data_IF_405842607163
#
_entry.id   IF_405842607163
#
_cell.length_a   1.000
_cell.length_b   1.000
_cell.length_c   1.000
_cell.angle_alpha   90.00
_cell.angle_beta   90.00
_cell.angle_gamma   90.00
#
_symmetry.space_group_name_H-M   'P 1'
#
loop_
_entity.id
_entity.type
_entity.pdbx_description
1 polymer ?
#
# COMPACT_ATOMS: atom_id res chain seq x y z
N UNK A 1 -8.03 -3.66 -5.82
CA UNK A 1 -8.65 -5.17 -5.93
C UNK A 1 -8.06 -5.50 -4.62
N UNK A 2 -9.27 -6.98 -4.49
CA UNK A 2 -8.77 -7.91 -3.42
C UNK A 2 -8.52 -9.04 -4.40
N UNK A 3 -7.25 -9.61 -3.55
CA UNK A 3 -6.62 -11.19 -3.99
C UNK A 3 -7.09 -12.24 -3.11
N UNK A 4 -8.19 -13.29 -3.49
CA UNK A 4 -8.06 -14.60 -2.41
C UNK A 4 -6.92 -15.54 -3.11
N UNK A 5 -6.27 -16.23 -2.16
CA UNK A 5 -5.16 -16.99 -2.49
C UNK A 5 -5.83 -18.26 -1.50
N UNK A 6 -6.48 -19.71 -2.04
CA UNK A 6 -6.41 -20.76 -1.21
C UNK A 6 -7.05 -21.77 -2.33
N UNK A 7 -6.27 -23.10 -1.80
CA UNK A 7 -6.67 -24.09 -2.74
C UNK A 7 -8.40 -25.02 -2.53
N UNK A 8 -8.94 -24.39 -1.40
CA UNK A 8 -10.44 -25.13 -1.38
C UNK A 8 -10.97 -24.08 -1.94
N UNK A 9 -11.25 -24.16 -3.22
CA UNK A 9 -12.08 -22.84 -3.93
C UNK A 9 -13.64 -22.73 -3.52
N UNK A 10 -14.33 -23.89 -2.47
CA UNK A 10 -15.35 -23.92 -1.73
C UNK A 10 -15.28 -22.65 -0.97
N UNK A 11 -14.19 -22.49 0.04
CA UNK A 11 -14.49 -21.93 1.04
C UNK A 11 -13.86 -20.31 0.70
N UNK A 12 -12.70 -20.53 -0.84
CA UNK A 12 -12.61 -19.48 -1.22
C UNK A 12 -13.87 -18.69 -1.45
N UNK A 13 -14.90 -19.15 -2.09
CA UNK A 13 -16.06 -18.78 -2.95
C UNK A 13 -16.89 -18.19 -1.37
N UNK A 14 -16.82 -18.89 -0.15
CA UNK A 14 -17.90 -18.18 0.90
C UNK A 14 -17.33 -17.13 1.30
N UNK A 15 -15.86 -17.09 1.16
CA UNK A 15 -15.22 -15.67 1.72
C UNK A 15 -15.31 -14.57 0.53
N UNK A 16 -15.38 -14.65 -0.53
CA UNK A 16 -15.54 -13.53 -1.92
C UNK A 16 -16.93 -13.56 -1.40
N UNK A 17 -17.96 -13.94 -0.94
CA UNK A 17 -19.42 -13.78 -0.89
C UNK A 17 -19.62 -13.10 0.04
N UNK A 18 -18.85 -13.00 1.44
CA UNK A 18 -18.78 -12.36 2.55
C UNK A 18 -18.32 -10.93 2.72
N UNK A 19 -17.14 -11.03 1.59
CA UNK A 19 -16.93 -9.77 1.16
C UNK A 19 -17.43 -9.08 0.53
N UNK A 20 -18.01 -9.63 -0.79
CA UNK A 20 -19.67 -8.89 -1.56
C UNK A 20 -19.97 -7.62 -1.15
N UNK A 21 -20.41 -8.15 0.76
CA UNK A 21 -21.28 -7.51 1.01
C UNK A 21 -21.10 -6.34 1.54
N UNK A 22 -19.62 -5.99 1.87
CA UNK A 22 -18.59 -5.06 2.32
C UNK A 22 -18.12 -4.01 0.90
N UNK A 23 -17.72 -4.86 -0.44
CA UNK A 23 -17.17 -4.30 -0.99
C UNK A 23 -17.75 -4.71 -2.79
N UNK A 24 -18.86 -3.71 -2.62
CA UNK A 24 -19.51 -4.08 -3.80
C UNK A 24 -19.14 -3.86 -5.25
N UNK A 25 -18.54 -2.61 -5.13
CA UNK A 25 -17.98 -2.31 -6.40
C UNK A 25 -15.99 -2.25 -6.16
N UNK A 26 -15.81 -3.15 -5.34
CA UNK A 26 -14.23 -3.73 -5.88
C UNK A 26 -14.42 -5.41 -6.88
N UNK A 27 -13.05 -5.41 -7.67
CA UNK A 27 -12.92 -6.49 -7.95
C UNK A 27 -12.33 -7.73 -7.27
N UNK A 28 -12.72 -8.62 -7.16
CA UNK A 28 -12.60 -10.04 -6.15
C UNK A 28 -12.14 -11.08 -6.97
N UNK A 29 -11.09 -11.34 -6.88
CA UNK A 29 -10.13 -12.18 -7.96
C UNK A 29 -9.85 -13.52 -6.69
N UNK A 30 -10.11 -14.82 -7.02
CA UNK A 30 -10.18 -16.06 -6.29
C UNK A 30 -8.94 -16.87 -7.59
N UNK A 31 -7.46 -17.13 -6.67
CA UNK A 31 -6.60 -17.91 -7.64
C UNK A 31 -6.47 -19.28 -6.27
N UNK A 32 -6.48 -20.80 -7.25
CA UNK A 32 -6.32 -21.80 -6.59
C UNK A 32 -4.54 -21.96 -5.99
N UNK A 33 -4.02 -20.94 -6.64
CA UNK A 33 -2.17 -20.92 -6.40
C UNK A 33 -2.15 -19.41 -6.52
N UNK A 34 -0.80 -19.05 -5.91
CA UNK A 34 -0.65 -17.77 -6.20
C UNK A 34 0.47 -17.67 -7.57
N UNK A 35 -0.15 -16.60 -8.14
CA UNK A 35 0.73 -16.30 -9.56
C UNK A 35 1.36 -15.09 -9.14
N UNK A 36 2.49 -15.47 -9.03
CA UNK A 36 3.69 -14.09 -9.48
C UNK A 36 3.45 -13.21 -10.06
N UNK A 37 3.13 -13.29 -11.35
CA UNK A 37 2.87 -12.85 -12.52
C UNK A 37 2.37 -12.09 -12.54
N UNK A 38 1.10 -12.29 -12.36
CA UNK A 38 -0.18 -11.52 -11.78
C UNK A 38 0.01 -10.61 -10.75
N UNK A 39 0.63 -10.94 -9.79
CA UNK A 39 0.68 -10.22 -8.74
C UNK A 39 1.12 -8.86 -8.99
N UNK A 40 2.55 -8.99 -9.90
CA UNK A 40 3.57 -8.27 -10.13
C UNK A 40 3.18 -6.87 -11.27
N UNK A 41 2.21 -7.41 -11.77
CA UNK A 41 1.07 -7.03 -12.68
C UNK A 41 0.11 -6.09 -12.24
N UNK A 42 -0.42 -6.45 -10.74
CA UNK A 42 -1.57 -5.97 -10.72
C UNK A 42 -1.51 -5.03 -9.25
N UNK A 43 -2.31 -4.22 -9.10
CA UNK A 43 -1.96 -3.19 -8.01
C UNK A 43 -3.61 -3.94 -6.75
N UNK A 44 -3.05 -4.78 -6.02
CA UNK A 44 -3.70 -5.30 -5.10
C UNK A 44 -3.43 -4.69 -3.86
N UNK A 45 -5.01 -4.02 -3.53
CA UNK A 45 -4.89 -3.26 -1.92
C UNK A 45 -4.54 -4.86 -0.89
N UNK A 46 -5.54 -5.83 -1.18
CA UNK A 46 -5.67 -7.05 0.15
C UNK A 46 -5.92 -7.83 -0.54
N UNK A 47 -4.68 -8.55 -0.06
CA UNK A 47 -4.53 -10.10 -0.02
C UNK A 47 -4.83 -11.22 1.14
N UNK A 48 -6.03 -11.74 0.50
CA UNK A 48 -6.52 -12.86 1.59
C UNK A 48 -5.71 -14.20 1.20
N UNK A 49 -4.81 -14.71 2.01
CA UNK A 49 -3.73 -15.94 1.36
C UNK A 49 -3.83 -17.13 2.66
N UNK A 50 -4.44 -17.99 2.49
CA UNK A 50 -4.14 -19.59 2.79
C UNK A 50 -2.49 -19.64 3.25
N UNK A 51 -2.45 -20.32 4.21
CA UNK A 51 -1.17 -20.68 4.84
C UNK A 51 -0.85 -22.21 4.43
N UNK A 52 -1.43 -23.01 4.13
CA UNK A 52 -1.37 -24.57 3.68
C UNK A 52 -2.34 -24.28 1.96
N UNK A 53 -1.12 -23.86 1.27
CA UNK A 53 -1.42 -23.83 -0.43
C UNK A 53 -1.14 -25.26 -0.58
N UNK A 54 -1.10 -26.48 -1.67
CA UNK A 54 -1.01 -27.33 -2.29
C UNK A 54 0.41 -27.55 -2.34
N UNK A 55 0.71 -26.60 -3.08
CA UNK A 55 2.64 -26.55 -3.68
C UNK A 55 3.75 -25.38 -3.15
N UNK A 56 2.84 -24.41 -2.31
CA UNK A 56 3.46 -23.37 -1.53
C UNK A 56 3.29 -23.17 0.05
N UNK A 57 3.70 -22.80 0.80
CA UNK A 57 3.43 -22.38 1.90
C UNK A 57 3.30 -20.77 1.84
N UNK A 58 1.95 -20.10 2.58
CA UNK A 58 1.63 -18.89 2.48
C UNK A 58 2.14 -17.85 3.38
N UNK A 59 3.26 -18.32 4.54
CA UNK A 59 3.98 -17.33 4.85
C UNK A 59 5.40 -17.13 3.67
N UNK A 60 5.66 -17.92 3.10
CA UNK A 60 6.81 -17.69 2.14
C UNK A 60 5.93 -16.81 1.52
N UNK A 61 5.11 -17.32 0.42
CA UNK A 61 4.34 -16.05 -0.77
C UNK A 61 4.07 -14.78 0.50
N UNK A 62 3.57 -14.50 1.61
CA UNK A 62 4.11 -13.34 2.25
C UNK A 62 5.21 -12.99 2.43
N UNK A 63 6.35 -13.38 2.31
CA UNK A 63 7.33 -13.07 2.77
C UNK A 63 7.98 -12.18 1.32
N UNK A 64 7.71 -12.70 0.60
CA UNK A 64 8.20 -12.55 -1.00
C UNK A 64 7.29 -11.06 -1.60
N UNK A 65 5.85 -10.99 -0.86
CA UNK A 65 5.29 -10.27 -1.35
C UNK A 65 5.67 -8.64 -0.56
N UNK A 66 6.44 -9.38 0.50
CA UNK A 66 7.21 -8.03 1.65
C UNK A 66 8.61 -7.47 1.26
N UNK A 67 9.39 -8.27 0.35
CA UNK A 67 10.65 -7.93 -0.42
C UNK A 67 10.77 -7.58 -1.46
N UNK A 68 9.63 -7.97 -2.45
CA UNK A 68 9.00 -7.31 -3.44
C UNK A 68 8.97 -5.76 -3.98
N UNK A 69 8.70 -5.17 -2.57
CA UNK A 69 8.40 -3.58 -2.84
C UNK A 69 7.17 -3.71 -2.17
N UNK A 70 6.21 -4.67 -2.24
CA UNK A 70 4.61 -4.35 -2.02
C UNK A 70 3.89 -4.14 -0.23
N UNK A 71 5.30 -3.24 0.22
CA UNK A 71 4.65 -2.91 1.47
C UNK A 71 3.57 -2.48 2.00
N UNK A 72 2.75 -2.17 1.60
CA UNK A 72 1.49 -1.17 1.64
C UNK A 72 -0.18 -2.36 1.44
N UNK A 73 0.23 -3.38 0.78
CA UNK A 73 -0.50 -4.48 0.64
C UNK A 73 -0.90 -5.15 2.13
N UNK A 74 -2.31 -4.74 2.20
CA UNK A 74 -2.40 -5.64 3.72
C UNK A 74 -2.98 -7.34 3.26
N UNK A 75 -2.23 -7.73 3.75
CA UNK A 75 -1.87 -9.35 4.25
C UNK A 75 -3.13 -9.60 4.94
N UNK A 76 -3.71 -10.68 4.75
CA UNK A 76 -4.88 -11.15 5.76
C UNK A 76 -4.42 -12.49 5.78
N UNK A 77 -3.95 -13.76 6.66
CA UNK A 77 -4.14 -14.79 6.15
C UNK A 77 -5.41 -15.08 7.08
N UNK A 78 -5.61 -16.43 6.05
CA UNK A 78 -6.87 -17.44 6.06
C UNK A 78 -6.35 -18.86 6.63
N UNK A 79 -7.04 -19.47 7.97
CA UNK A 79 -6.41 -20.62 7.94
C UNK A 79 -7.43 -21.14 8.72
N UNK A 80 -7.15 -22.86 8.66
CA UNK A 80 -7.86 -23.81 9.92
C UNK A 80 -7.48 -24.22 10.77
N UNK A 81 -5.72 -23.50 11.25
CA UNK A 81 -4.82 -24.05 12.26
C UNK A 81 -4.32 -22.40 12.43
N UNK A 82 -5.09 -22.51 14.16
CA UNK A 82 -4.67 -21.05 14.63
C UNK A 82 -3.12 -21.35 14.94
N UNK A 83 -2.56 -22.50 14.96
CA UNK A 83 -0.63 -22.54 15.80
C UNK A 83 -0.14 -21.67 14.92
N UNK A 84 -0.71 -21.73 13.21
CA UNK A 84 0.87 -20.40 12.45
C UNK A 84 0.40 -18.93 13.01
N UNK A 85 -0.71 -18.62 13.80
CA UNK A 85 -0.19 -16.72 14.29
C UNK A 85 0.90 -16.68 14.52
N UNK A 86 1.25 -17.28 15.35
CA UNK A 86 3.15 -17.18 15.90
C UNK A 86 3.92 -16.70 14.66
N UNK A 87 3.96 -17.78 13.51
CA UNK A 87 4.83 -17.61 12.68
C UNK A 87 4.76 -16.58 11.50
N UNK A 88 3.10 -16.22 11.37
CA UNK A 88 2.99 -14.97 10.90
C UNK A 88 3.06 -13.43 11.01
N UNK A 89 3.90 -13.22 12.62
CA UNK A 89 3.90 -11.86 12.50
C UNK A 89 5.07 -11.24 12.30
N UNK A 90 6.16 -11.96 11.57
CA UNK A 90 7.81 -11.62 10.89
C UNK A 90 6.90 -10.63 9.56
N UNK A 91 5.85 -11.34 9.02
CA UNK A 91 5.12 -10.53 7.25
C UNK A 91 4.43 -9.17 7.78
N UNK A 92 4.07 -9.10 9.42
CA UNK A 92 2.85 -8.28 9.85
C UNK A 92 1.92 -8.65 9.02
N UNK A 93 0.64 -9.28 9.17
CA UNK A 93 -0.28 -8.85 8.32
C UNK A 93 -1.29 -8.34 9.25
N UNK A 94 -2.33 -7.74 8.76
CA UNK A 94 -3.41 -6.79 9.12
C UNK A 94 -4.34 -7.58 10.38
N UNK A 95 -4.62 -8.49 9.71
CA UNK A 95 -5.17 -9.95 10.50
C UNK A 95 -5.12 -11.44 10.24
N UNK A 96 -5.91 -12.08 10.90
CA UNK A 96 -5.67 -13.66 11.07
C UNK A 96 -7.25 -14.04 11.07
N UNK A 97 -7.60 -14.71 10.35
CA UNK A 97 -9.29 -15.24 10.07
C UNK A 97 -8.96 -16.65 10.26
N UNK A 98 -9.83 -17.28 11.13
CA UNK A 98 -9.94 -18.65 11.89
C UNK A 98 -10.84 -18.93 9.87
N UNK A 99 -10.71 -20.78 9.25
CA UNK A 99 -11.83 -21.12 8.43
C UNK A 99 -13.00 -21.24 9.47
N UNK A 100 -13.09 -21.62 10.44
CA UNK A 100 -14.63 -21.80 11.14
C UNK A 100 -15.26 -20.79 12.05
N UNK A 101 -14.23 -19.28 11.70
CA UNK A 101 -15.09 -18.34 12.57
C UNK A 101 -15.32 -17.42 11.67
N UNK A 102 -15.19 -17.49 10.31
CA UNK A 102 -15.14 -16.68 8.96
C UNK A 102 -16.10 -15.02 9.45
N UNK A 103 -17.00 -15.61 9.92
CA UNK A 103 -17.99 -14.34 9.83
C UNK A 103 -17.67 -13.36 10.80
N UNK A 104 -16.89 -13.85 12.20
CA UNK A 104 -16.46 -13.11 13.26
C UNK A 104 -15.28 -12.04 13.08
N UNK A 105 -14.44 -13.02 12.61
CA UNK A 105 -13.24 -12.51 12.59
C UNK A 105 -12.83 -11.74 11.20
N UNK A 106 -13.66 -11.89 10.28
CA UNK A 106 -13.58 -10.78 8.91
C UNK A 106 -13.99 -9.63 9.25
N UNK A 107 -15.27 -9.28 10.08
CA UNK A 107 -15.61 -8.17 10.96
C UNK A 107 -14.79 -7.53 11.61
N UNK A 108 -13.97 -8.36 12.54
CA UNK A 108 -12.93 -7.77 13.09
C UNK A 108 -11.47 -6.88 12.09
N UNK A 109 -11.49 -8.01 11.12
CA UNK A 109 -10.44 -7.70 10.12
C UNK A 109 -11.11 -6.53 9.15
N UNK A 110 -12.17 -6.42 8.62
CA UNK A 110 -12.45 -5.25 8.49
C UNK A 110 -12.57 -3.93 9.23
N UNK A 111 -12.91 -3.87 10.05
CA UNK A 111 -12.76 -3.06 10.85
C UNK A 111 -10.99 -2.45 11.21
N UNK A 112 -10.14 -3.10 11.12
CA UNK A 112 -8.52 -2.95 11.05
C UNK A 112 -8.20 -1.84 9.87
N UNK A 113 -8.63 -2.40 8.39
CA UNK A 113 -8.56 -2.28 7.70
C UNK A 113 -8.94 -0.80 7.27
N UNK A 114 -9.98 -0.62 7.30
CA UNK A 114 -10.84 0.87 6.96
C UNK A 114 -10.36 1.74 8.31
N UNK A 115 -9.81 1.31 9.71
CA UNK A 115 -8.90 1.95 10.69
C UNK A 115 -7.71 2.33 10.16
N UNK A 116 -6.91 1.61 9.47
CA UNK A 116 -5.67 1.98 8.82
C UNK A 116 -5.84 2.92 7.38
N UNK A 117 -6.89 2.51 6.69
CA UNK A 117 -7.20 3.72 5.62
C UNK A 117 -7.51 4.95 6.06
N UNK A 118 -8.66 5.01 7.16
CA UNK A 118 -8.85 6.39 7.60
C UNK A 118 -7.52 7.19 7.96
N UNK A 119 -6.64 6.32 8.73
CA UNK A 119 -5.48 7.13 9.41
C UNK A 119 -4.36 7.68 8.37
N UNK A 120 -4.72 7.00 6.69
CA UNK A 120 -3.98 7.42 6.09
C UNK A 120 -5.00 8.73 4.80
N UNK A 121 -5.60 8.83 5.30
CA UNK A 121 -6.30 10.13 4.21
C UNK A 121 -6.52 11.47 5.26
N UNK A 122 -6.42 12.61 3.91
CA UNK A 122 -5.86 13.64 4.42
C UNK A 122 -7.18 14.31 3.65
N UNK A 123 -7.96 15.55 4.30
CA UNK A 123 -9.39 16.50 3.62
C UNK A 123 -8.21 17.47 2.87
N UNK A 124 -8.58 17.56 1.60
CA UNK A 124 -8.14 18.26 0.45
C UNK A 124 -9.45 18.87 -0.01
N UNK A 125 -9.23 20.75 0.20
CA UNK A 125 -10.57 21.41 -0.26
C UNK A 125 -12.29 20.45 0.05
N UNK A 126 -12.46 20.14 1.08
CA UNK A 126 -13.55 19.05 1.20
C UNK A 126 -13.87 17.86 0.94
N UNK A 127 -12.55 17.69 0.02
CA UNK A 127 -12.21 16.27 -0.66
C UNK A 127 -11.51 15.42 0.17
N UNK A 128 -11.97 14.14 0.75
CA UNK A 128 -10.80 13.24 1.72
C UNK A 128 -10.54 12.54 0.36
N UNK A 129 -9.20 12.76 0.45
CA UNK A 129 -8.02 11.58 -0.26
C UNK A 129 -7.13 10.91 0.51
N UNK A 130 -6.73 9.86 -0.07
CA UNK A 130 -5.94 8.36 0.60
C UNK A 130 -4.23 9.29 0.37
N UNK A 131 -3.28 8.90 1.13
CA UNK A 131 -2.22 9.70 1.18
C UNK A 131 -1.29 8.57 0.25
N UNK A 132 -1.93 7.38 0.13
CA UNK A 132 -1.00 6.48 -0.77
C UNK A 132 -1.68 6.09 -1.97
N UNK A 133 -2.57 7.10 -2.25
CA UNK A 133 -3.16 7.67 -4.06
C UNK A 133 -2.16 8.79 -4.59
N UNK A 134 -1.38 9.70 -3.90
CA UNK A 134 -0.82 10.64 -4.25
C UNK A 134 0.59 10.84 -4.31
N UNK A 135 0.84 10.61 -5.82
CA UNK A 135 2.71 10.44 -5.98
C UNK A 135 3.55 11.16 -6.38
N UNK A 136 3.14 12.44 -6.07
CA UNK A 136 3.77 13.90 -5.77
C UNK A 136 3.00 15.28 -5.67
N UNK A 137 2.90 15.93 -5.20
CA UNK A 137 2.98 17.40 -4.89
C UNK A 137 3.70 18.06 -5.59
N UNK A 138 3.22 19.34 -6.53
CA UNK A 138 3.58 20.06 -7.01
C UNK A 138 3.36 21.68 -6.63
N UNK A 139 3.96 23.19 -6.41
CA UNK A 139 3.70 24.08 -6.71
C UNK A 139 4.06 24.72 -7.84
N UNK A 140 2.65 25.75 -8.57
CA UNK A 140 2.60 26.19 -9.73
C UNK A 140 1.92 27.87 -9.18
N UNK A 141 2.51 28.98 -9.40
CA UNK A 141 2.12 30.28 -9.03
C UNK A 141 1.75 30.19 -7.60
N UNK A 142 0.54 30.60 -6.98
CA UNK A 142 -0.09 30.83 -5.93
C UNK A 142 -1.21 29.27 -5.59
N UNK A 143 -1.01 28.31 -6.29
CA UNK A 143 -1.50 26.94 -6.55
C UNK A 143 -0.57 25.88 -5.70
N UNK A 144 -0.93 24.91 -5.15
CA UNK A 144 -0.57 23.47 -5.41
C UNK A 144 -1.62 22.03 -5.61
N UNK A 145 -0.61 21.47 -6.62
CA UNK A 145 -1.43 20.06 -7.32
C UNK A 145 -1.46 18.92 -6.78
N UNK A 146 -2.14 18.43 -6.12
CA UNK A 146 -1.97 16.89 -5.84
C UNK A 146 -2.29 16.12 -6.79
N UNK A 147 -1.10 15.49 -7.20
CA UNK A 147 -1.19 14.34 -8.51
C UNK A 147 -1.25 12.76 -8.33
N UNK A 148 -2.62 12.05 -8.71
CA UNK A 148 -2.71 11.20 -8.30
C UNK A 148 -2.72 10.01 -9.34
N UNK A 149 -2.52 8.56 -8.17
CA UNK A 149 -2.59 7.08 -9.93
C UNK A 149 -3.13 7.18 -10.86
N UNK A 150 -4.83 7.56 -10.67
CA UNK A 150 -5.49 7.38 -11.32
C UNK A 150 -5.45 8.53 -12.40
N UNK A 151 -4.79 9.57 -12.48
CA UNK A 151 -4.28 10.69 -13.36
C UNK A 151 -5.26 12.16 -12.85
N UNK A 152 -5.87 12.04 -12.02
CA UNK A 152 -6.63 13.15 -11.16
C UNK A 152 -5.79 13.73 -10.52
N UNK A 153 -6.18 15.28 -10.62
CA UNK A 153 -5.55 15.89 -9.90
C UNK A 153 -6.58 16.89 -9.12
N UNK A 154 -5.94 17.52 -7.86
CA UNK A 154 -6.57 18.26 -6.43
C UNK A 154 -6.01 19.39 -6.61
N UNK A 155 -6.15 20.76 -7.30
CA UNK A 155 -5.82 22.13 -6.61
C UNK A 155 -6.24 22.68 -5.15
N UNK A 156 -5.70 22.72 -4.77
CA UNK A 156 -5.18 24.51 -3.54
C UNK A 156 -5.08 25.19 -3.47
N UNK A 157 -5.15 26.14 -2.64
CA UNK A 157 -4.14 27.33 -2.59
C UNK A 157 -4.02 27.39 -1.33
N UNK A 158 -2.71 27.04 -1.33
CA UNK A 158 -2.04 26.87 0.02
C UNK A 158 -0.78 26.95 -0.36
N UNK A 159 0.56 26.76 0.98
CA UNK A 159 2.26 26.83 1.00
C UNK A 159 2.60 25.82 0.44
N UNK A 160 3.42 24.99 -0.32
CA UNK A 160 4.32 23.88 -0.31
C UNK A 160 4.64 23.38 1.16
N UNK A 161 5.08 24.10 1.76
CA UNK A 161 5.89 24.31 3.11
C UNK A 161 5.15 24.04 4.07
N UNK A 162 3.50 24.60 4.06
CA UNK A 162 2.69 23.89 5.25
C UNK A 162 2.57 22.40 4.62
N UNK A 163 2.43 22.08 3.77
CA UNK A 163 1.89 20.85 3.36
C UNK A 163 3.42 19.36 3.27
N UNK A 164 4.18 19.95 3.26
CA UNK A 164 5.76 19.60 3.78
C UNK A 164 5.79 18.68 5.16
N UNK A 165 5.27 20.04 6.14
CA UNK A 165 4.83 19.73 7.64
C UNK A 165 4.01 18.62 7.93
N UNK A 166 2.67 18.88 7.34
CA UNK A 166 1.61 18.46 7.38
C UNK A 166 1.98 16.69 7.20
N UNK A 167 2.78 16.39 6.15
CA UNK A 167 3.06 15.08 5.58
C UNK A 167 4.19 14.99 5.67
N UNK A 168 4.80 15.12 6.46
CA UNK A 168 6.29 14.61 7.32
C UNK A 168 6.39 13.11 7.62
N UNK A 169 5.79 13.04 8.44
CA UNK A 169 5.22 11.78 8.64
C UNK A 169 4.86 10.56 7.91
N UNK A 170 4.36 10.81 7.06
CA UNK A 170 3.76 10.57 5.99
C UNK A 170 4.37 9.53 4.69
N UNK A 171 5.77 9.80 4.79
CA UNK A 171 6.52 9.70 4.03
C UNK A 171 6.87 10.61 2.61
N UNK A 172 6.04 11.68 2.61
CA UNK A 172 6.36 12.63 1.65
C UNK A 172 7.56 13.26 1.64
N UNK A 173 8.55 13.63 1.00
CA UNK A 173 10.08 14.28 0.88
C UNK A 173 9.96 15.57 -0.46
N UNK A 174 10.35 16.84 0.25
CA UNK A 174 10.74 17.84 -0.58
C UNK A 174 11.94 17.11 -1.04
N UNK A 175 11.81 17.44 -2.75
CA UNK A 175 12.69 16.66 -3.78
C UNK A 175 13.78 18.51 -4.81
N UNK A 176 12.45 19.55 -4.44
CA UNK A 176 12.57 20.85 -5.23
C UNK A 176 12.06 21.82 -4.65
N UNK A 177 12.36 23.07 -5.20
CA UNK A 177 11.67 24.38 -4.34
C UNK A 177 9.66 23.98 -5.25
N UNK A 178 9.43 23.20 -5.93
CA UNK A 178 8.21 22.88 -6.31
C UNK A 178 7.48 21.60 -6.27
N UNK A 179 8.52 20.67 -5.63
CA UNK A 179 7.95 19.82 -5.74
C UNK A 179 8.23 18.71 -4.15
N UNK A 180 7.60 18.18 -3.71
CA UNK A 180 7.34 17.18 -3.35
C UNK A 180 6.94 15.79 -3.37
N UNK A 181 7.61 14.95 -3.22
CA UNK A 181 7.58 13.58 -3.35
C UNK A 181 6.75 12.06 -2.61
N UNK A 182 5.83 11.32 -2.70
CA UNK A 182 5.64 10.62 -2.14
C UNK A 182 6.87 9.19 -1.97
N UNK A 183 7.29 9.23 -1.09
CA UNK A 183 8.50 8.16 -1.21
C UNK A 183 8.21 6.72 -1.69
N UNK A 184 6.81 6.42 -1.13
CA UNK A 184 6.47 4.60 -1.36
C UNK A 184 6.13 4.52 -3.05
N UNK A 185 6.18 5.79 -3.81
CA UNK A 185 5.89 5.36 -5.65
C UNK A 185 7.01 6.13 -6.47
N UNK A 186 8.42 5.69 -5.65
CA UNK A 186 9.89 6.09 -6.05
C UNK A 186 10.32 4.69 -6.61
N UNK A 187 10.17 4.99 -7.66
CA UNK A 187 11.09 3.40 -8.41
C UNK A 187 12.60 3.18 -8.76
N UNK A 188 13.14 4.54 -9.36
CA UNK A 188 14.44 4.67 -9.10
C UNK A 188 15.04 5.90 -8.77
N UNK A 189 16.13 6.19 -8.60
CA UNK A 189 16.64 6.99 -8.05
C UNK A 189 18.01 7.54 -8.85
N UNK A 190 18.17 9.11 -9.26
CA UNK A 190 19.64 9.28 -9.92
C UNK A 190 20.19 10.60 -9.58
N UNK A 191 21.12 11.02 -9.50
CA UNK A 191 21.87 12.22 -8.77
C UNK A 191 20.96 13.39 -8.70
N UNK A 192 20.56 13.61 -9.98
CA UNK A 192 19.90 15.21 -10.49
C UNK A 192 18.41 15.08 -10.37
N UNK A 193 17.71 13.63 -10.48
CA UNK A 193 16.12 13.50 -10.96
C UNK A 193 15.91 12.36 -10.13
N UNK A 194 14.35 11.65 -10.27
CA UNK A 194 13.52 10.52 -9.13
C UNK A 194 12.75 9.97 -10.37
N UNK A 195 12.63 8.94 -10.35
CA UNK A 195 11.28 8.32 -11.39
C UNK A 195 10.29 8.01 -10.27
N UNK A 196 9.09 8.25 -10.81
CA UNK A 196 8.38 7.33 -9.96
C UNK A 196 7.22 6.58 -10.55
N UNK A 197 6.07 5.81 -10.20
CA UNK A 197 5.33 4.94 -11.10
C UNK A 197 5.10 5.55 -12.55
N UNK A 198 4.34 4.96 -12.92
CA UNK A 198 3.89 5.87 -14.79
C UNK A 198 5.33 6.31 -15.25
N UNK A 199 6.48 6.34 -14.87
CA UNK A 199 7.61 6.34 -15.49
C UNK A 199 7.65 8.18 -15.50
N UNK A 200 7.17 8.87 -14.44
CA UNK A 200 6.97 9.94 -13.98
C UNK A 200 8.39 10.79 -13.12
N UNK A 201 8.76 11.44 -14.14
CA UNK A 201 10.44 11.87 -13.51
C UNK A 201 10.27 13.28 -13.09
N UNK A 202 10.63 13.54 -12.08
CA UNK A 202 10.37 14.70 -11.29
C UNK A 202 12.36 15.38 -10.93
N UNK A 203 12.86 16.31 -11.36
CA UNK A 203 13.70 16.60 -10.75
C UNK A 203 14.43 16.78 -9.29
N UNK A 204 15.61 16.77 -9.03
CA UNK A 204 15.78 17.17 -7.54
C UNK A 204 16.99 18.41 -8.09
N UNK A 205 16.92 19.19 -7.22
CA UNK A 205 17.24 20.57 -7.26
C UNK A 205 18.22 20.29 -5.96
N UNK A 206 19.55 21.29 -6.42
CA UNK A 206 20.92 20.91 -5.31
C UNK A 206 20.74 21.78 -4.22
N UNK A 207 19.60 22.56 -4.15
CA UNK A 207 19.38 23.08 -2.43
C UNK A 207 18.49 22.24 -1.71
N UNK A 208 17.40 21.25 -2.24
CA UNK A 208 16.77 20.21 -1.67
C UNK A 208 17.57 18.92 -1.34
N UNK A 209 18.96 18.60 -2.29
CA UNK A 209 20.02 17.21 -2.46
C UNK A 209 19.88 16.67 -1.61
N UNK A 210 20.93 17.16 -0.48
CA UNK A 210 21.28 16.62 0.49
C UNK A 210 20.12 16.35 1.75
N UNK A 211 19.54 17.17 1.79
CA UNK A 211 18.02 16.81 2.79
C UNK A 211 17.45 15.91 2.23
N UNK A 212 16.85 15.70 0.79
CA UNK A 212 15.94 14.22 0.33
C UNK A 212 16.65 13.04 0.30
N UNK A 213 17.99 12.83 0.31
CA UNK A 213 18.51 12.01 0.07
C UNK A 213 19.05 11.63 1.18
N UNK A 214 18.80 12.14 2.80
CA UNK A 214 18.91 12.00 3.82
C UNK A 214 17.85 10.84 4.13
N UNK A 215 16.71 11.78 4.37
CA UNK A 215 15.33 11.55 4.44
C UNK A 215 14.92 10.07 3.69
N UNK A 216 15.65 9.78 2.67
CA UNK A 216 15.44 8.69 1.66
C UNK A 216 16.10 7.35 2.08
N UNK A 217 17.23 8.00 2.33
CA UNK A 217 18.04 6.69 3.30
C UNK A 217 17.33 6.45 4.38
N UNK A 218 17.00 7.39 5.48
CA UNK A 218 16.09 7.05 6.62
C UNK A 218 14.91 5.60 6.12
N UNK A 219 14.31 6.19 5.00
CA UNK A 219 12.74 5.62 4.89
C UNK A 219 13.58 4.26 4.36
N UNK A 220 14.58 4.26 3.80
CA UNK A 220 14.61 2.99 2.94
C UNK A 220 15.80 2.16 4.11
N UNK A 221 16.26 2.39 4.93
CA UNK A 221 17.03 1.59 6.04
C UNK A 221 15.76 1.13 7.21
N UNK A 222 14.60 1.84 7.47
CA UNK A 222 13.27 1.61 8.12
C UNK A 222 12.56 0.07 7.15
N UNK A 223 12.60 0.59 5.93
CA UNK A 223 12.27 -0.61 5.46
C UNK A 223 13.42 -1.87 4.72
N UNK A 224 14.33 -1.71 5.26
CA UNK A 224 15.21 -2.97 4.79
C UNK A 224 15.14 -3.39 6.65
N UNK A 225 15.53 -2.64 7.79
CA UNK A 225 15.28 -2.77 8.92
C UNK A 225 13.98 -3.98 9.38
N UNK A 226 13.19 -3.94 8.49
CA UNK A 226 11.38 -4.68 8.63
C UNK A 226 11.90 -5.97 7.77
N UNK A 227 12.90 -6.39 6.53
CA UNK A 227 12.98 -7.39 5.87
C UNK A 227 13.96 -8.60 6.37
#
# INVERSE_FOLDING_TARGET
MILIVDDEIIFAEQLKKELVKYYQNENIIIMSEFDYDFFDKNDIDILFLDIELKNENGIDIARYCRKSGYKNINIVFVSSHSSYVYDTFEVRPIAFIRKEAISEDLKKCLSLIDRKRSETKILINDTLVNLLDILYIESEANYVYYRLKNGLSIKSRTKLSKIEKELERYNFMRCHTSYIVNAEHITKIHADFLVLEDNIKISISRSWRDSFFDKYRDFYRKIKKIG
#
